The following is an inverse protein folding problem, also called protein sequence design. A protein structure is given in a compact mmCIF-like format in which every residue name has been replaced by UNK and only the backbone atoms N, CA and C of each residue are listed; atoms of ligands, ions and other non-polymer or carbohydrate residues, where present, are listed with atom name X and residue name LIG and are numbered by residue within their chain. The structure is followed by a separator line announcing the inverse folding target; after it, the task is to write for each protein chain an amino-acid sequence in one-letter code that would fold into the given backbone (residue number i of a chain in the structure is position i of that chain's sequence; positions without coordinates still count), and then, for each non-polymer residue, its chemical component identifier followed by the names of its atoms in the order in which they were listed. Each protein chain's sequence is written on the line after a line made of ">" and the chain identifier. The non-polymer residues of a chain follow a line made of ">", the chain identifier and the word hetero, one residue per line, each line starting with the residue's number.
data_IF_018304419426
#
_entry.id   IF_018304419426
#
_cell.length_a   1.000
_cell.length_b   1.000
_cell.length_c   1.000
_cell.angle_alpha   90.00
_cell.angle_beta   90.00
_cell.angle_gamma   90.00
#
_symmetry.space_group_name_H-M   'P 1'
#
loop_
_entity.id
_entity.type
_entity.pdbx_description
1 polymer ?
#
# COMPACT_ATOMS: atom_id res chain seq x y z
N UNK A 1 -24.04 -3.90 -60.48
CA UNK A 1 -23.75 -3.35 -59.24
C UNK A 1 -24.98 -3.16 -57.91
N UNK A 2 -24.45 -3.71 -57.30
CA UNK A 2 -24.95 -3.13 -56.18
C UNK A 2 -26.51 -3.51 -55.69
N UNK A 3 -27.27 -4.09 -54.47
CA UNK A 3 -26.54 -4.73 -53.14
C UNK A 3 -27.49 -5.00 -52.28
N UNK A 4 -27.01 -6.57 -51.41
CA UNK A 4 -27.91 -7.70 -50.78
C UNK A 4 -27.33 -6.56 -49.39
N UNK A 5 -28.44 -5.97 -48.75
CA UNK A 5 -28.74 -5.58 -47.73
C UNK A 5 -29.20 -6.71 -46.63
N UNK A 6 -28.64 -8.09 -46.29
CA UNK A 6 -28.83 -8.42 -45.03
C UNK A 6 -28.40 -7.94 -43.65
N UNK A 7 -30.07 -7.84 -43.35
CA UNK A 7 -29.94 -7.28 -42.01
C UNK A 7 -29.91 -8.49 -40.50
N UNK A 8 -29.25 -7.95 -39.45
CA UNK A 8 -28.54 -9.10 -38.39
C UNK A 8 -29.41 -8.26 -37.50
N UNK A 9 -30.19 -10.00 -37.59
CA UNK A 9 -31.06 -9.86 -35.87
C UNK A 9 -30.46 -10.06 -34.62
N UNK A 10 -31.24 -8.96 -33.86
CA UNK A 10 -31.08 -8.71 -32.70
C UNK A 10 -31.43 -9.74 -31.77
N UNK A 11 -30.04 -10.21 -30.85
CA UNK A 11 -30.43 -11.34 -29.75
C UNK A 11 -30.19 -10.91 -28.57
N UNK A 12 -31.44 -10.97 -27.83
CA UNK A 12 -31.61 -10.28 -26.36
C UNK A 12 -30.81 -11.62 -25.55
N UNK A 13 -30.52 -10.45 -24.76
CA UNK A 13 -29.72 -11.64 -23.32
C UNK A 13 -30.50 -12.29 -22.16
N UNK A 14 -29.77 -13.51 -22.23
CA UNK A 14 -30.41 -14.60 -21.45
C UNK A 14 -30.30 -13.91 -19.58
N UNK A 15 -31.23 -13.95 -18.82
CA UNK A 15 -30.82 -13.93 -17.51
C UNK A 15 -30.46 -15.79 -16.91
N UNK A 16 -29.52 -15.79 -16.34
CA UNK A 16 -28.50 -16.87 -15.18
C UNK A 16 -29.68 -16.82 -13.94
N UNK A 17 -30.24 -17.54 -13.64
CA UNK A 17 -31.43 -18.08 -12.29
C UNK A 17 -29.93 -18.61 -11.44
N UNK A 18 -30.34 -18.28 -9.87
CA UNK A 18 -29.91 -18.35 -8.86
C UNK A 18 -29.93 -19.72 -8.11
N UNK A 19 -29.80 -20.91 -8.25
CA UNK A 19 -30.02 -22.21 -7.63
C UNK A 19 -29.64 -21.94 -6.24
N UNK A 20 -30.61 -22.49 -5.14
CA UNK A 20 -30.20 -22.36 -3.46
C UNK A 20 -29.81 -23.96 -3.78
N UNK A 21 -29.15 -24.28 -2.70
CA UNK A 21 -29.08 -25.77 -2.26
C UNK A 21 -28.34 -25.25 -0.93
N UNK A 22 -29.75 -26.30 -0.37
CA UNK A 22 -29.64 -26.51 1.37
C UNK A 22 -28.97 -28.09 1.10
N UNK A 23 -28.44 -28.06 2.30
CA UNK A 23 -27.66 -29.31 2.81
C UNK A 23 -28.15 -29.50 4.45
N UNK A 24 -29.39 -30.51 4.41
CA UNK A 24 -29.89 -30.74 5.66
C UNK A 24 -28.84 -31.74 6.18
N UNK A 25 -28.11 -31.69 7.52
CA UNK A 25 -27.81 -33.08 7.85
C UNK A 25 -27.90 -32.85 9.80
N UNK A 26 -29.24 -33.20 10.19
CA UNK A 26 -29.33 -33.31 11.56
C UNK A 26 -28.68 -34.57 12.18
N UNK A 27 -28.28 -34.24 13.34
CA UNK A 27 -27.96 -35.16 14.59
C UNK A 27 -28.74 -34.43 15.99
N UNK A 28 -29.59 -35.21 16.81
CA UNK A 28 -30.09 -34.44 17.71
C UNK A 28 -28.83 -35.74 19.23
N UNK A 29 -28.31 -34.83 19.90
CA UNK A 29 -28.65 -34.44 21.46
C UNK A 29 -28.61 -35.58 22.26
N UNK A 30 -28.77 -35.72 23.52
CA UNK A 30 -28.51 -34.73 24.63
C UNK A 30 -27.21 -35.30 25.51
N UNK A 31 -27.19 -34.70 26.98
CA UNK A 31 -27.76 -33.25 27.20
C UNK A 31 -26.75 -33.64 28.95
N UNK A 32 -26.79 -32.20 29.82
CA UNK A 32 -26.62 -32.30 31.00
C UNK A 32 -26.62 -30.79 31.73
N UNK A 33 -27.39 -30.33 33.04
CA UNK A 33 -28.19 -28.96 33.29
C UNK A 33 -26.80 -28.50 34.30
N UNK A 34 -27.02 -27.26 34.29
CA UNK A 34 -27.31 -26.58 35.48
C UNK A 34 -26.67 -24.22 35.31
N UNK A 35 -27.14 -24.03 35.82
CA UNK A 35 -27.30 -22.68 36.06
C UNK A 35 -25.42 -22.41 36.71
N UNK A 36 -25.74 -20.72 36.34
CA UNK A 36 -26.60 -19.78 37.36
C UNK A 36 -26.08 -18.21 36.58
N UNK A 37 -26.99 -17.47 36.38
CA UNK A 37 -26.95 -15.69 36.37
C UNK A 37 -25.96 -15.15 37.23
N UNK A 38 -25.20 -14.23 35.93
CA UNK A 38 -24.66 -13.17 36.61
C UNK A 38 -23.44 -12.77 35.74
N UNK A 39 -23.93 -11.30 35.07
CA UNK A 39 -23.83 -10.28 35.80
C UNK A 39 -22.83 -9.03 35.10
N UNK A 40 -23.10 -8.14 34.59
CA UNK A 40 -22.58 -7.09 33.91
C UNK A 40 -21.57 -7.45 32.50
N UNK A 41 -22.48 -6.89 31.60
CA UNK A 41 -21.39 -6.92 30.43
C UNK A 41 -20.68 -4.80 30.43
N UNK A 42 -20.04 -4.91 30.16
CA UNK A 42 -18.89 -4.12 29.79
C UNK A 42 -18.66 -3.98 28.48
N UNK A 43 -19.54 -3.23 28.17
CA UNK A 43 -18.73 -2.41 26.49
C UNK A 43 -17.94 -3.26 25.69
N UNK A 44 -18.60 -3.87 24.82
CA UNK A 44 -17.25 -4.62 23.44
C UNK A 44 -16.35 -3.18 22.95
N UNK A 45 -15.08 -2.94 23.36
CA UNK A 45 -14.12 -2.68 23.12
C UNK A 45 -14.12 -2.94 21.97
N UNK A 46 -14.27 -1.81 20.70
CA UNK A 46 -13.95 -1.86 19.34
C UNK A 46 -12.87 -2.47 19.17
N UNK A 47 -12.34 -3.46 18.76
CA UNK A 47 -10.83 -3.81 18.75
C UNK A 47 -10.66 -2.94 17.54
N UNK A 48 -9.72 -2.06 17.60
CA UNK A 48 -9.35 -0.76 16.75
C UNK A 48 -8.05 -1.67 15.99
N UNK A 49 -8.41 -2.30 14.65
CA UNK A 49 -7.28 -2.75 14.49
C UNK A 49 -5.92 -1.85 14.52
N UNK A 50 -5.42 -2.12 15.34
CA UNK A 50 -4.13 -1.55 15.66
C UNK A 50 -3.17 -1.74 14.30
N UNK A 51 -2.91 -2.38 13.24
CA UNK A 51 -2.36 -2.81 12.14
C UNK A 51 -2.61 -2.17 11.32
N UNK A 52 -3.46 -1.36 11.19
CA UNK A 52 -4.35 -0.28 10.19
C UNK A 52 -3.59 1.57 10.81
N UNK A 53 -2.54 1.62 11.32
CA UNK A 53 -2.25 2.86 11.77
C UNK A 53 -1.15 3.10 11.69
N UNK A 54 -0.27 4.24 10.68
CA UNK A 54 0.89 4.79 10.60
C UNK A 54 2.01 4.10 11.92
N UNK A 55 3.26 3.77 11.70
CA UNK A 55 3.83 3.71 12.76
C UNK A 55 3.86 4.71 13.47
N UNK A 56 3.78 4.41 15.23
CA UNK A 56 4.00 5.33 16.07
C UNK A 56 6.05 6.08 15.84
N UNK A 57 6.87 4.99 15.60
CA UNK A 57 7.97 5.33 15.70
C UNK A 57 8.47 6.24 14.56
N UNK A 58 8.79 7.35 14.76
CA UNK A 58 8.93 8.69 13.55
C UNK A 58 9.94 8.07 12.14
N UNK A 59 11.11 7.54 13.19
CA UNK A 59 12.27 6.46 11.99
C UNK A 59 11.09 5.71 10.90
N UNK A 60 10.59 5.04 11.82
CA UNK A 60 9.57 3.57 10.99
C UNK A 60 8.67 5.13 9.22
N UNK A 61 8.35 5.33 10.20
CA UNK A 61 6.93 6.32 9.00
C UNK A 61 7.77 7.26 8.67
N UNK A 62 9.04 7.65 8.96
CA UNK A 62 9.14 8.45 7.75
C UNK A 62 10.63 7.19 6.59
N UNK A 63 10.47 6.32 6.98
CA UNK A 63 10.96 5.55 5.65
C UNK A 63 9.78 4.90 5.51
N UNK A 64 8.43 4.44 5.51
CA UNK A 64 7.14 4.06 4.83
C UNK A 64 7.00 5.40 4.04
N UNK A 65 6.77 6.63 4.35
CA UNK A 65 6.21 7.87 3.58
C UNK A 65 7.55 7.61 2.58
N UNK A 66 8.58 8.02 2.38
CA UNK A 66 9.57 7.78 1.73
C UNK A 66 9.30 6.98 0.55
N UNK A 67 9.25 5.13 0.73
CA UNK A 67 8.84 4.40 -0.43
C UNK A 67 7.58 4.72 -0.99
N UNK A 68 6.02 5.28 0.00
CA UNK A 68 5.29 5.62 -0.55
C UNK A 68 5.51 6.66 -1.66
N UNK A 69 6.29 7.71 -1.43
CA UNK A 69 6.52 9.17 -2.12
C UNK A 69 6.96 9.09 -3.29
N UNK A 70 8.31 7.88 -3.01
CA UNK A 70 9.01 7.42 -4.46
C UNK A 70 8.29 7.00 -5.20
N UNK A 71 7.51 5.43 -4.90
CA UNK A 71 6.48 4.93 -5.79
C UNK A 71 5.56 5.64 -6.59
N UNK A 72 5.15 6.82 -5.56
CA UNK A 72 3.94 7.93 -6.17
C UNK A 72 4.66 8.83 -7.49
N UNK A 73 5.90 9.09 -7.14
CA UNK A 73 6.45 10.18 -7.73
C UNK A 73 7.19 9.00 -9.70
N UNK A 74 7.46 7.96 -9.41
CA UNK A 74 7.24 7.13 -10.20
C UNK A 74 6.26 7.09 -11.54
N UNK A 75 4.88 6.19 -10.42
CA UNK A 75 3.92 6.51 -10.80
C UNK A 75 3.08 7.77 -11.79
N UNK A 76 3.35 9.16 -11.54
CA UNK A 76 3.24 10.32 -11.71
C UNK A 76 3.55 10.61 -13.23
N UNK A 77 5.37 9.84 -12.92
CA UNK A 77 6.03 10.19 -14.11
C UNK A 77 5.73 9.13 -15.39
N UNK A 78 5.33 8.01 -14.80
CA UNK A 78 4.63 6.88 -15.52
C UNK A 78 3.39 7.45 -17.02
N UNK A 79 2.62 8.04 -15.56
CA UNK A 79 1.31 9.17 -16.66
C UNK A 79 1.67 10.38 -17.32
N UNK A 80 2.80 10.63 -16.67
CA UNK A 80 3.21 11.33 -17.72
C UNK A 80 3.71 11.30 -18.99
N UNK A 81 4.33 9.56 -19.36
CA UNK A 81 4.82 9.30 -20.52
C UNK A 81 3.51 8.69 -21.66
N UNK A 82 2.82 8.64 -20.49
CA UNK A 82 1.37 8.12 -20.90
C UNK A 82 0.32 9.25 -21.99
N UNK A 83 0.85 10.33 -21.93
CA UNK A 83 0.15 11.42 -21.93
C UNK A 83 -1.20 12.06 -21.18
N UNK A 84 -1.17 10.81 -19.84
CA UNK A 84 -2.52 11.71 -18.87
C UNK A 84 -1.79 12.45 -17.86
N UNK A 85 -1.89 13.58 -18.85
CA UNK A 85 -1.50 15.09 -17.92
C UNK A 85 -2.26 15.10 -16.49
N UNK A 86 -3.65 15.34 -16.41
CA UNK A 86 -4.25 15.77 -15.52
C UNK A 86 -4.45 14.29 -14.18
N UNK A 87 -4.32 12.90 -14.64
CA UNK A 87 -3.36 12.06 -14.05
C UNK A 87 -2.39 12.31 -12.83
N UNK A 88 -1.62 12.41 -13.61
CA UNK A 88 0.36 12.69 -13.29
C UNK A 88 0.12 13.69 -12.17
N UNK A 89 -0.55 14.66 -12.82
CA UNK A 89 -0.27 15.93 -12.22
C UNK A 89 -1.25 15.94 -10.47
N UNK A 90 -2.60 15.24 -10.77
CA UNK A 90 -2.99 14.51 -9.79
C UNK A 90 -2.36 13.84 -8.61
N UNK A 91 -1.99 12.81 -9.32
CA UNK A 91 -0.50 12.28 -8.68
C UNK A 91 0.18 12.49 -7.78
N UNK A 92 1.04 13.80 -8.23
CA UNK A 92 1.90 14.46 -8.09
C UNK A 92 1.38 15.42 -6.42
N UNK A 93 -0.15 15.91 -6.59
CA UNK A 93 -0.53 16.50 -5.70
C UNK A 93 -0.14 15.33 -4.19
N UNK A 94 -0.54 14.59 -4.40
CA UNK A 94 -0.45 13.27 -3.79
C UNK A 94 0.95 13.20 -3.20
N UNK A 95 1.80 12.81 -4.29
CA UNK A 95 3.05 13.08 -3.46
C UNK A 95 3.66 14.14 -2.69
N UNK A 96 3.19 15.46 -3.16
CA UNK A 96 3.72 16.11 -2.02
C UNK A 96 2.57 16.07 -1.06
N UNK A 97 1.85 15.91 -0.56
CA UNK A 97 1.40 15.68 0.46
C UNK A 97 2.28 14.48 1.53
N UNK A 98 2.23 13.52 1.10
CA UNK A 98 3.37 12.58 1.30
C UNK A 98 4.64 13.37 1.99
N UNK A 99 4.96 14.10 0.52
CA UNK A 99 6.63 14.64 1.44
C UNK A 99 6.15 15.88 2.41
N UNK A 100 5.25 16.92 2.68
CA UNK A 100 4.68 17.26 3.55
C UNK A 100 4.52 16.50 4.85
N UNK A 101 3.54 15.59 4.95
CA UNK A 101 3.19 14.48 6.05
C UNK A 101 4.80 14.41 6.64
N UNK A 102 5.70 13.63 5.92
CA UNK A 102 7.31 13.21 6.17
C UNK A 102 8.26 14.79 7.19
N UNK A 103 8.37 15.99 6.08
CA UNK A 103 8.34 16.66 7.02
C UNK A 103 7.77 17.02 8.16
N UNK A 104 6.59 17.28 8.68
CA UNK A 104 6.17 17.52 9.72
C UNK A 104 6.69 16.55 10.86
N UNK A 105 6.81 15.29 10.30
CA UNK A 105 6.78 13.95 11.39
C UNK A 105 8.50 14.66 11.70
N UNK A 106 9.40 14.49 10.77
CA UNK A 106 10.86 15.29 10.84
C UNK A 106 10.92 15.94 12.07
N UNK A 107 10.20 17.09 11.91
CA UNK A 107 10.17 18.59 12.51
C UNK A 107 9.74 18.30 13.93
N UNK A 108 9.00 17.28 14.35
CA UNK A 108 8.30 17.10 15.32
C UNK A 108 9.46 16.03 16.06
N UNK A 109 9.88 15.20 15.64
CA UNK A 109 10.82 14.43 16.23
C UNK A 109 12.35 15.14 16.44
N UNK A 110 12.51 16.26 15.65
CA UNK A 110 14.19 16.96 15.78
C UNK A 110 13.64 18.34 17.16
N UNK A 111 12.26 18.31 17.23
CA UNK A 111 11.89 19.28 18.47
C UNK A 111 11.86 18.39 19.47
N UNK A 112 11.42 17.33 19.41
CA UNK A 112 11.36 16.28 20.62
C UNK A 112 12.92 15.65 21.04
N UNK A 113 13.78 15.61 20.46
CA UNK A 113 15.30 15.66 20.80
C UNK A 113 16.14 16.71 21.19
N UNK A 114 15.52 17.75 20.75
CA UNK A 114 15.50 19.12 21.20
C UNK A 114 15.50 19.61 23.04
N UNK A 115 14.27 18.78 22.90
CA UNK A 115 13.77 19.34 24.41
C UNK A 115 13.68 18.43 25.66
N UNK A 116 14.22 17.21 25.43
CA UNK A 116 14.67 16.52 26.17
C UNK A 116 15.66 16.67 27.21
N UNK A 117 15.64 16.55 28.69
CA UNK A 117 16.56 16.78 29.72
C UNK A 117 17.50 15.16 29.79
N UNK A 118 18.61 15.06 29.88
CA UNK A 118 19.26 13.98 29.61
C UNK A 118 18.85 12.91 31.36
N UNK A 119 17.38 12.36 31.16
CA UNK A 119 17.47 10.97 32.15
C UNK A 119 18.06 9.89 31.50
N UNK A 120 19.08 9.96 32.42
CA UNK A 120 19.93 8.86 32.11
C UNK A 120 19.14 7.53 32.58
N UNK A 121 18.43 6.78 31.37
CA UNK A 121 17.83 5.16 31.85
C UNK A 121 18.13 4.74 31.03
N UNK A 122 18.78 3.25 31.63
CA UNK A 122 19.67 2.31 31.53
C UNK A 122 19.43 1.43 30.21
N UNK A 123 19.85 1.42 28.43
CA UNK A 123 19.93 0.72 27.58
C UNK A 123 19.89 -1.19 28.17
N UNK A 124 18.76 -1.11 28.61
CA UNK A 124 18.36 -3.20 28.76
C UNK A 124 17.67 -3.30 27.34
N UNK A 125 18.81 -3.83 26.34
CA UNK A 125 18.59 -4.27 24.98
C UNK A 125 17.62 -5.60 25.15
N UNK A 126 16.67 -5.35 24.43
CA UNK A 126 15.60 -6.57 24.06
C UNK A 126 15.35 -6.96 22.42
N UNK A 127 15.95 -8.07 22.87
CA UNK A 127 15.78 -8.63 20.86
C UNK A 127 14.22 -9.30 21.06
N UNK A 128 13.19 -8.97 20.58
CA UNK A 128 11.64 -9.49 20.68
C UNK A 128 11.21 -8.85 19.27
N UNK A 129 11.26 -9.70 18.53
CA UNK A 129 9.61 -10.44 17.41
C UNK A 129 8.93 -9.01 17.26
N UNK A 130 8.68 -8.25 16.08
CA UNK A 130 8.16 -7.54 15.46
C UNK A 130 8.21 -7.76 14.21
N UNK A 131 6.85 -8.61 14.40
CA UNK A 131 5.95 -9.04 13.05
C UNK A 131 5.15 -7.46 12.69
N UNK A 132 6.00 -6.92 11.99
CA UNK A 132 5.29 -5.34 11.15
C UNK A 132 5.46 -6.49 9.93
N UNK A 133 4.67 -7.00 9.51
CA UNK A 133 4.56 -6.98 7.86
C UNK A 133 5.72 -6.83 6.86
N UNK A 134 6.36 -7.73 6.67
CA UNK A 134 8.22 -7.58 5.73
C UNK A 134 7.78 -6.74 4.58
N UNK A 135 7.62 -5.84 4.20
CA UNK A 135 7.99 -5.16 3.28
C UNK A 135 9.73 -4.45 3.11
N UNK A 136 9.96 -5.67 3.44
CA UNK A 136 11.71 -5.94 3.53
C UNK A 136 12.34 -7.00 2.54
N UNK A 137 12.23 -6.22 1.23
CA UNK A 137 13.54 -6.17 0.24
C UNK A 137 13.31 -5.60 -0.97
N UNK A 138 13.87 -4.75 -0.98
CA UNK A 138 14.39 -3.99 -2.26
C UNK A 138 13.86 -2.16 -2.17
N UNK A 139 14.30 -1.44 -1.31
CA UNK A 139 14.54 -0.63 -1.16
C UNK A 139 15.96 0.09 -0.53
N UNK A 140 16.78 0.64 -0.57
CA UNK A 140 18.20 1.40 0.74
C UNK A 140 17.06 2.01 1.15
N UNK A 141 17.31 1.13 2.77
CA UNK A 141 16.85 2.06 3.90
C UNK A 141 17.76 3.09 4.07
N UNK A 142 17.14 4.19 3.96
CA UNK A 142 17.66 5.67 4.34
C UNK A 142 18.07 5.69 5.54
N UNK A 143 19.38 5.58 5.57
CA UNK A 143 20.01 5.62 7.04
C UNK A 143 20.03 7.25 7.18
N UNK A 144 19.87 7.44 8.21
CA UNK A 144 19.62 9.49 8.74
C UNK A 144 20.82 9.23 9.98
N UNK A 145 21.46 10.07 9.87
CA UNK A 145 22.62 10.20 10.75
C UNK A 145 22.28 11.14 12.07
N UNK A 146 20.94 11.06 11.79
CA UNK A 146 19.77 11.73 13.44
C UNK A 146 19.01 12.71 12.57
N UNK A 147 17.89 13.41 13.11
CA UNK A 147 16.75 13.53 13.45
C UNK A 147 17.16 15.42 11.90
N UNK A 148 18.18 15.93 12.65
CA UNK A 148 18.88 16.98 11.93
C UNK A 148 18.63 16.49 9.82
N UNK A 149 19.55 15.50 10.26
CA UNK A 149 19.65 15.11 8.78
C UNK A 149 18.38 14.72 8.01
N UNK A 150 18.00 14.04 8.43
CA UNK A 150 16.29 13.34 8.24
C UNK A 150 15.71 14.66 7.65
N UNK A 151 16.05 15.67 8.54
CA UNK A 151 14.93 16.91 8.08
C UNK A 151 15.69 17.39 6.72
N UNK A 152 17.03 18.38 6.86
CA UNK A 152 17.12 18.84 5.50
C UNK A 152 17.42 17.40 4.33
N UNK A 153 17.31 16.56 4.50
CA UNK A 153 16.66 15.67 2.91
C UNK A 153 15.42 15.87 2.88
N UNK A 154 14.43 15.76 3.72
CA UNK A 154 12.87 15.94 3.43
C UNK A 154 12.36 17.09 3.02
N UNK A 155 12.93 17.96 3.15
CA UNK A 155 13.12 19.63 2.83
C UNK A 155 13.73 19.50 1.00
N UNK A 156 14.76 18.78 0.90
CA UNK A 156 15.29 18.82 -0.16
C UNK A 156 14.44 17.79 -1.37
N UNK A 157 13.83 16.99 -0.69
CA UNK A 157 12.93 16.46 -1.85
C UNK A 157 11.18 16.59 -1.98
N UNK A 158 10.83 17.27 -0.25
CA UNK A 158 9.85 18.55 -0.55
C UNK A 158 9.85 19.94 -2.07
N UNK A 159 11.21 20.06 -1.45
CA UNK A 159 11.60 21.40 -2.78
C UNK A 159 11.63 20.81 -4.48
N UNK A 160 12.27 19.64 -4.38
CA UNK A 160 11.96 18.98 -5.61
C UNK A 160 11.10 18.60 -6.09
N UNK A 161 9.94 18.39 -5.52
CA UNK A 161 8.38 17.86 -5.32
C UNK A 161 7.58 19.01 -6.15
N UNK A 162 7.80 20.05 -5.34
CA UNK A 162 7.64 21.25 -5.83
C UNK A 162 7.44 21.53 -7.10
N UNK A 163 9.00 22.15 -7.23
CA UNK A 163 9.58 22.26 -8.53
C UNK A 163 8.55 21.28 -9.82
N UNK A 164 8.88 20.25 -9.24
CA UNK A 164 8.33 19.05 -10.52
C UNK A 164 6.75 19.09 -10.59
N UNK A 165 5.93 19.83 -9.59
CA UNK A 165 4.48 20.13 -9.38
C UNK A 165 4.18 21.36 -10.30
N UNK A 166 5.06 22.24 -9.97
CA UNK A 166 4.67 23.64 -10.73
C UNK A 166 4.75 23.74 -12.21
N UNK A 167 6.07 22.81 -12.49
CA UNK A 167 6.34 22.76 -13.86
C UNK A 167 5.26 21.89 -14.78
N UNK A 168 4.44 21.15 -14.51
CA UNK A 168 3.40 20.53 -14.69
C UNK A 168 2.39 20.72 -14.52
N UNK A 169 1.71 21.85 -13.94
CA UNK A 169 0.73 21.92 -13.68
C UNK A 169 -0.35 22.66 -14.64
N UNK A 170 -1.61 22.34 -14.86
CA UNK A 170 -2.36 22.24 -15.83
C UNK A 170 -2.89 23.71 -15.91
N UNK A 171 -2.76 23.91 -17.37
CA UNK A 171 -2.81 25.87 -18.18
C UNK A 171 -4.65 25.96 -17.57
N UNK A 172 -5.58 25.19 -17.80
CA UNK A 172 -6.47 25.55 -17.88
C UNK A 172 -7.37 24.78 -16.77
N UNK A 173 -7.61 26.08 -15.66
CA UNK A 173 -7.99 25.96 -14.53
C UNK A 173 -9.40 24.78 -14.37
N UNK A 174 -10.21 25.39 -15.20
CA UNK A 174 -11.47 24.66 -15.95
C UNK A 174 -11.32 23.06 -15.74
N UNK A 175 -10.34 22.32 -16.02
CA UNK A 175 -10.22 21.11 -16.32
C UNK A 175 -10.31 20.18 -14.93
N UNK A 176 -11.13 19.37 -15.34
CA UNK A 176 -12.23 18.90 -14.22
C UNK A 176 -10.75 17.61 -13.88
N UNK A 177 -10.16 17.79 -12.06
CA UNK A 177 -9.29 16.93 -12.03
C UNK A 177 -9.51 15.37 -11.49
N UNK A 178 -9.00 14.51 -12.14
CA UNK A 178 -9.36 12.97 -11.40
C UNK A 178 -9.02 12.48 -10.43
N UNK A 179 -9.50 12.13 -9.74
CA UNK A 179 -9.50 11.13 -8.73
C UNK A 179 -7.72 10.23 -8.50
N UNK A 180 -6.91 11.14 -7.59
CA UNK A 180 -5.72 10.69 -7.37
C UNK A 180 -5.69 9.42 -6.77
N UNK A 181 -6.26 9.36 -5.65
CA UNK A 181 -6.44 7.90 -4.26
C UNK A 181 -7.29 6.41 -5.29
N UNK A 182 -8.23 6.81 -6.47
CA UNK A 182 -8.44 6.07 -6.99
C UNK A 182 -7.56 5.49 -8.09
N UNK A 183 -6.68 6.57 -8.55
CA UNK A 183 -5.82 6.55 -10.05
C UNK A 183 -4.55 5.68 -9.42
N UNK A 184 -4.49 5.85 -8.11
CA UNK A 184 -3.28 5.20 -7.53
C UNK A 184 -3.70 3.90 -6.97
N UNK A 185 -4.89 3.59 -6.30
CA UNK A 185 -5.85 1.88 -6.24
C UNK A 185 -5.67 1.17 -7.75
N UNK A 186 -6.22 1.63 -8.78
CA UNK A 186 -5.88 1.18 -10.09
C UNK A 186 -4.81 0.61 -10.24
N UNK A 187 -3.60 1.79 -10.52
CA UNK A 187 -2.68 1.46 -10.88
C UNK A 187 -1.89 0.15 -10.42
N UNK A 188 -2.22 0.48 -9.05
CA UNK A 188 -1.83 -1.01 -8.26
C UNK A 188 -2.18 -2.30 -8.53
N UNK A 189 -3.46 -2.20 -8.65
CA UNK A 189 -3.98 -3.52 -9.14
C UNK A 189 -3.37 -4.02 -10.66
N UNK A 190 -2.87 -2.90 -11.75
CA UNK A 190 -2.81 -3.24 -12.90
C UNK A 190 -0.61 -3.96 -12.99
N UNK A 191 -0.06 -3.02 -11.61
CA UNK A 191 1.21 -3.73 -11.52
C UNK A 191 1.31 -5.07 -11.13
N UNK A 192 0.55 -5.55 -9.88
CA UNK A 192 0.37 -6.71 -9.33
C UNK A 192 -0.15 -8.02 -10.80
N UNK A 193 -0.89 -7.40 -11.56
CA UNK A 193 -1.36 -8.26 -12.41
C UNK A 193 -0.11 -8.33 -13.61
N UNK A 194 0.48 -7.63 -14.06
CA UNK A 194 1.89 -7.50 -14.41
C UNK A 194 2.74 -7.95 -14.49
N UNK A 195 3.11 -7.70 -12.21
CA UNK A 195 4.11 -8.82 -11.62
C UNK A 195 3.62 -10.59 -11.77
N UNK A 196 2.45 -10.64 -11.62
CA UNK A 196 2.05 -12.57 -12.13
C UNK A 196 2.56 -12.69 -13.82
N UNK A 197 2.29 -11.86 -14.51
CA UNK A 197 2.26 -12.35 -15.80
C UNK A 197 4.02 -12.13 -16.37
N UNK A 198 5.19 -11.68 -15.39
CA UNK A 198 6.34 -11.37 -15.33
C UNK A 198 6.86 -12.92 -14.82
N UNK A 199 6.19 -13.12 -13.34
CA UNK A 199 6.44 -14.49 -12.78
C UNK A 199 6.16 -15.61 -13.75
N UNK A 200 4.88 -15.45 -14.46
CA UNK A 200 4.55 -16.61 -15.39
C UNK A 200 5.68 -17.15 -16.83
N UNK A 201 6.00 -15.84 -17.11
CA UNK A 201 7.17 -15.83 -18.36
C UNK A 201 8.58 -16.19 -17.49
N UNK A 202 8.62 -16.29 -16.14
CA UNK A 202 9.81 -16.80 -15.49
C UNK A 202 11.07 -15.54 -15.24
N UNK A 203 9.94 -14.16 -15.21
CA UNK A 203 11.14 -13.33 -14.73
C UNK A 203 10.86 -12.54 -13.50
N UNK A 204 11.50 -13.75 -12.54
CA UNK A 204 11.41 -13.53 -11.16
C UNK A 204 11.27 -12.05 -10.76
N UNK A 205 12.55 -11.41 -10.87
CA UNK A 205 12.99 -10.15 -10.41
C UNK A 205 12.22 -9.07 -10.70
N UNK A 206 11.94 -8.89 -12.21
CA UNK A 206 10.55 -8.35 -12.64
C UNK A 206 9.25 -8.72 -12.05
N UNK A 207 9.23 -9.67 -11.60
CA UNK A 207 7.85 -10.12 -10.57
C UNK A 207 7.97 -9.59 -9.25
N UNK A 208 8.78 -9.96 -9.00
CA UNK A 208 8.88 -9.18 -7.52
C UNK A 208 9.05 -7.43 -7.13
N UNK A 209 9.70 -7.21 -7.97
CA UNK A 209 9.74 -5.45 -8.09
C UNK A 209 8.28 -4.96 -8.30
N UNK A 210 7.13 -5.47 -9.27
CA UNK A 210 6.38 -5.29 -9.58
C UNK A 210 5.50 -5.51 -8.63
N UNK A 211 5.24 -6.36 -7.65
CA UNK A 211 4.12 -6.87 -6.69
C UNK A 211 4.83 -5.96 -5.46
N UNK A 212 6.86 -5.63 -5.14
CA UNK A 212 6.81 -4.75 -4.09
C UNK A 212 6.05 -3.20 -4.15
N UNK A 213 6.05 -2.77 -5.51
CA UNK A 213 5.65 -1.79 -5.97
C UNK A 213 4.07 -1.48 -5.93
N UNK A 214 3.33 -2.93 -6.23
CA UNK A 214 1.77 -2.59 -6.08
C UNK A 214 1.89 -2.69 -4.53
N UNK A 215 2.02 -3.27 -3.88
CA UNK A 215 2.04 -3.76 -2.21
C UNK A 215 2.53 -2.16 -1.86
N UNK A 216 3.53 -1.76 -2.04
CA UNK A 216 4.06 -0.20 -1.46
C UNK A 216 2.26 0.85 -1.45
N UNK A 217 1.91 0.61 -2.68
CA UNK A 217 0.43 1.90 -3.54
C UNK A 217 -0.71 1.48 -2.41
N UNK A 218 -0.46 0.37 -2.56
CA UNK A 218 -1.59 -0.52 -1.68
C UNK A 218 -1.84 0.02 0.09
N UNK A 219 -0.76 -0.66 0.49
CA UNK A 219 -0.50 0.27 2.18
C UNK A 219 -0.30 1.38 2.04
N UNK A 220 -0.16 2.27 1.13
CA UNK A 220 -0.25 4.30 1.28
C UNK A 220 -1.41 4.14 1.49
N UNK A 221 -2.55 3.71 0.92
CA UNK A 221 -3.75 3.89 0.75
C UNK A 221 -4.77 3.39 2.16
N UNK A 222 -4.35 1.97 2.68
CA UNK A 222 -4.36 1.48 3.75
C UNK A 222 -4.24 2.27 4.91
N UNK A 223 -2.74 3.08 4.68
CA UNK A 223 -1.75 3.49 6.34
C UNK A 223 -1.67 4.64 6.24
N UNK A 224 -0.56 5.12 5.73
CA UNK A 224 -0.21 6.82 5.57
C UNK A 224 -1.72 7.83 4.73
N UNK A 225 -2.26 7.12 3.86
CA UNK A 225 -3.43 8.07 3.40
C UNK A 225 -4.11 8.77 4.18
N UNK A 226 -4.69 7.91 5.26
CA UNK A 226 -5.35 8.71 5.80
C UNK A 226 -5.00 9.77 7.08
N UNK A 227 -3.56 9.87 7.13
CA UNK A 227 -2.81 10.61 7.92
C UNK A 227 -2.35 12.15 7.34
N UNK A 228 -2.73 11.85 5.53
CA UNK A 228 -2.86 12.93 5.15
C UNK A 228 -3.95 14.06 4.98
N UNK A 229 -3.28 15.31 5.45
CA UNK A 229 -4.11 16.36 5.72
C UNK A 229 -4.84 17.29 4.08
N UNK A 230 -5.55 16.08 3.37
CA UNK A 230 -6.36 15.88 2.15
C UNK A 230 -7.50 16.26 2.36
N UNK A 231 -7.95 17.51 1.62
CA UNK A 231 -9.48 17.81 1.25
C UNK A 231 -10.43 17.51 0.32
N UNK A 232 -11.36 16.72 0.65
CA UNK A 232 -11.95 15.94 1.86
C UNK A 232 -10.37 14.97 2.41
N UNK A 233 -10.90 14.32 3.71
CA UNK A 233 -9.80 13.69 3.93
C UNK A 233 -10.26 12.12 3.47
N UNK A 234 -8.98 11.42 3.30
CA UNK A 234 -9.20 10.13 2.53
C UNK A 234 -9.78 8.90 3.83
N UNK A 235 -10.74 8.54 3.83
CA UNK A 235 -11.56 7.27 4.76
C UNK A 235 -11.62 6.52 4.24
N UNK A 236 -11.07 5.39 4.03
CA UNK A 236 -11.82 3.94 3.48
C UNK A 236 -12.59 3.23 4.52
N UNK A 237 -14.01 2.93 3.50
CA UNK A 237 -14.51 1.85 4.70
C UNK A 237 -13.65 0.94 5.04
N UNK A 238 -14.52 0.06 6.10
CA UNK A 238 -14.32 -0.96 7.01
C UNK A 238 -14.22 -2.54 5.33
N UNK A 239 -15.28 -2.89 4.94
CA UNK A 239 -14.81 -2.79 4.04
C UNK A 239 -14.19 -3.06 2.82
N UNK A 240 -13.16 -1.89 2.42
CA UNK A 240 -12.16 -1.25 1.61
C UNK A 240 -10.93 -1.81 2.20
N UNK A 241 -10.66 -1.51 3.64
CA UNK A 241 -9.56 -1.39 4.78
C UNK A 241 -9.51 -3.35 4.70
N UNK A 242 -10.45 -4.27 4.90
CA UNK A 242 -10.10 -5.75 4.47
C UNK A 242 -9.63 -6.07 3.19
N UNK A 243 -10.16 -5.44 1.97
CA UNK A 243 -9.54 -5.64 1.15
C UNK A 243 -8.31 -5.29 1.00
N UNK A 244 -8.23 -3.89 0.84
CA UNK A 244 -6.64 -3.46 0.74
C UNK A 244 -5.82 -4.33 1.71
N UNK A 245 -6.29 -4.67 3.09
CA UNK A 245 -5.14 -5.67 3.35
C UNK A 245 -4.60 -7.20 3.10
N UNK A 246 -6.15 -7.70 2.51
CA UNK A 246 -5.81 -9.40 1.81
C UNK A 246 -4.99 -8.82 0.48
N UNK A 247 -4.93 -8.24 -0.11
CA UNK A 247 -4.43 -7.80 -1.41
C UNK A 247 -2.98 -7.14 -1.36
N UNK A 248 -1.82 -6.32 -0.12
CA UNK A 248 -0.96 -6.62 0.82
C UNK A 248 -0.35 -7.38 0.64
N UNK A 249 -1.06 -8.40 1.58
CA UNK A 249 -0.59 -9.87 2.26
C UNK A 249 -0.48 -10.79 1.58
N UNK A 250 -1.63 -10.67 0.18
CA UNK A 250 -0.96 -11.81 -0.78
C UNK A 250 0.29 -11.26 -1.94
N UNK A 251 0.53 -9.78 -2.48
CA UNK A 251 1.17 -9.37 -2.84
C UNK A 251 2.70 -10.03 -2.30
N UNK A 252 2.88 -9.14 -1.15
CA UNK A 252 4.01 -9.58 -0.01
C UNK A 252 4.71 -10.94 -0.04
N UNK A 253 3.46 -11.87 0.05
CA UNK A 253 4.07 -13.14 0.01
C UNK A 253 4.57 -13.21 -1.38
N UNK A 254 3.99 -13.17 -2.54
CA UNK A 254 4.27 -13.46 -3.99
C UNK A 254 5.59 -12.67 -4.38
N UNK A 255 5.99 -11.67 -3.81
CA UNK A 255 7.02 -10.98 -3.87
C UNK A 255 8.18 -11.87 -3.01
N UNK A 256 8.08 -12.71 -1.58
CA UNK A 256 9.21 -13.19 -1.33
C UNK A 256 9.14 -14.11 -1.98
N UNK A 257 8.32 -15.03 -1.99
CA UNK A 257 8.85 -16.71 -2.91
C UNK A 257 9.80 -15.88 -4.09
N UNK A 258 9.15 -14.89 -5.53
CA UNK A 258 10.14 -14.41 -6.48
C UNK A 258 11.31 -13.71 -5.88
N UNK A 259 11.63 -13.72 -5.17
CA UNK A 259 12.54 -13.17 -4.38
C UNK A 259 13.79 -14.94 -4.11
N UNK A 260 13.01 -15.66 -3.33
CA UNK A 260 13.19 -16.21 -2.56
C UNK A 260 14.04 -17.36 -4.04
N UNK A 261 13.27 -17.83 -4.87
CA UNK A 261 13.73 -18.24 -6.67
C UNK A 261 15.04 -17.76 -7.01
N UNK A 262 14.86 -16.33 -7.18
CA UNK A 262 15.89 -16.06 -7.77
C UNK A 262 17.16 -15.82 -6.95
N UNK A 263 17.41 -16.05 -5.76
CA UNK A 263 18.32 -16.41 -4.82
C UNK A 263 18.83 -17.60 -4.97
N UNK A 264 18.24 -18.57 -5.05
CA UNK A 264 18.20 -20.09 -5.36
C UNK A 264 18.99 -20.40 -7.04
N UNK A 265 18.16 -19.55 -7.90
CA UNK A 265 18.80 -19.45 -9.07
C UNK A 265 20.43 -18.65 -9.42
N UNK A 266 20.50 -18.02 -8.46
CA UNK A 266 22.10 -17.43 -8.43
C UNK A 266 22.88 -18.13 -7.98
N UNK A 267 22.64 -19.41 -6.72
CA UNK A 267 23.80 -20.37 -6.21
C UNK A 267 23.36 -21.72 -6.72
N UNK A 268 23.52 -22.09 -8.12
CA UNK A 268 23.55 -23.28 -8.66
C UNK A 268 25.14 -24.11 -8.90
N UNK A 269 25.77 -24.32 -7.87
CA UNK A 269 26.95 -25.54 -8.01
C UNK A 269 27.00 -26.10 -6.33
N UNK A 270 27.14 -27.63 -6.09
CA UNK A 270 27.79 -27.87 -5.29
C UNK A 270 27.40 -29.17 -4.70
N UNK A 271 27.01 -29.98 -6.12
CA UNK A 271 27.21 -31.61 -6.10
C UNK A 271 27.35 -31.96 -7.44
N UNK A 272 28.42 -32.25 -8.05
CA UNK A 272 29.24 -33.27 -8.68
C UNK A 272 30.79 -32.90 -8.77
N UNK A 273 31.40 -34.43 -7.77
CA UNK A 273 32.10 -35.22 -8.11
C UNK A 273 31.94 -36.09 -7.71
N UNK A 274 32.09 -37.54 -7.67
CA UNK A 274 32.42 -38.66 -7.39
C UNK A 274 33.91 -39.08 -6.97
#
# INVERSE_FOLDING_TARGET
>A
MKNIQKSPSISAPMAIDRAAVDFVGSFESPGNRSSIRSGTSPSSADLVDITDQPSVNPLTRLQSLIRCARATTELANEKLKAEKQLEAFSTQLVCLAIWKQALHICYDWAASATGGSPSSDVIVGDEALNSSANIAHMSEEVDFQGAAAACSMMEYEFLTAVEHAEKHAPSDVNAEMPDAMEAIFQEALVLGRKGAVAELMGNMKDAASLYSKSATLLYFLLVEAKSLGLNPPFLPSSSDRHRLRRYIDMLTLRQNQCNAETMALQHPEGLQSV
#
